data_IF_198391909935
#
_entry.id   IF_198391909935
#
_cell.length_a   1.000
_cell.length_b   1.000
_cell.length_c   1.000
_cell.angle_alpha   90.00
_cell.angle_beta   90.00
_cell.angle_gamma   90.00
#
_symmetry.space_group_name_H-M   'P 1'
#
loop_
_entity.id
_entity.type
_entity.pdbx_description
1 polymer ?
#
# COMPACT_ATOMS: atom_id res chain seq x y z
N UNK A 1 -5.49 -5.22 -17.33
CA UNK A 1 -5.02 -5.44 -16.07
C UNK A 1 -3.77 -4.56 -15.13
N UNK A 2 -4.45 -3.88 -14.60
CA UNK A 2 -4.06 -2.46 -14.51
C UNK A 2 -4.40 -1.37 -13.04
N UNK A 3 -4.39 -1.78 -11.96
CA UNK A 3 -4.90 -1.64 -10.67
C UNK A 3 -3.92 -1.70 -9.60
N UNK A 4 -2.69 -1.95 -9.79
CA UNK A 4 -1.86 -1.68 -8.28
C UNK A 4 -1.23 -0.63 -8.71
N UNK A 5 -1.76 0.40 -8.58
CA UNK A 5 -1.27 1.87 -8.89
C UNK A 5 -1.15 2.61 -7.22
N UNK A 6 -0.39 3.29 -6.71
CA UNK A 6 -0.67 4.03 -5.78
C UNK A 6 -1.82 5.28 -6.40
N UNK A 7 -3.02 5.45 -5.38
CA UNK A 7 -3.93 6.43 -5.64
C UNK A 7 -3.23 7.45 -5.52
N UNK A 8 -2.22 8.06 -4.97
CA UNK A 8 -2.37 9.27 -4.33
C UNK A 8 -1.22 10.06 -5.35
N UNK A 9 0.29 9.15 -5.55
CA UNK A 9 1.00 9.12 -6.69
C UNK A 9 1.13 8.95 -7.50
N UNK A 10 -0.17 7.94 -8.26
CA UNK A 10 0.22 7.19 -9.57
C UNK A 10 1.36 6.13 -10.22
N UNK A 11 2.11 6.04 -8.62
CA UNK A 11 3.40 5.18 -8.09
C UNK A 11 2.65 3.79 -8.92
N UNK A 12 3.53 2.42 -9.49
CA UNK A 12 3.14 1.31 -9.66
C UNK A 12 3.92 0.56 -8.79
N UNK A 13 3.08 -0.11 -7.92
CA UNK A 13 3.54 -1.46 -6.94
C UNK A 13 4.37 -2.34 -7.23
N UNK A 14 4.25 -2.73 -8.55
CA UNK A 14 5.25 -3.95 -9.39
C UNK A 14 6.77 -3.34 -9.14
N UNK A 15 7.12 -1.94 -8.90
CA UNK A 15 8.19 -1.69 -9.06
C UNK A 15 9.01 -1.79 -7.43
N UNK A 16 7.97 -1.40 -6.84
CA UNK A 16 8.34 -1.70 -5.02
C UNK A 16 9.29 -2.95 -4.87
N UNK A 17 10.60 -2.22 -4.49
CA UNK A 17 11.28 -3.53 -3.88
C UNK A 17 10.56 -4.06 -2.86
N UNK A 18 9.93 -5.10 -2.34
CA UNK A 18 9.95 -6.25 -1.47
C UNK A 18 9.12 -5.82 -0.16
N UNK A 19 8.00 -4.90 -0.41
CA UNK A 19 8.00 -3.70 0.61
C UNK A 19 7.26 -3.85 1.64
N UNK A 20 6.15 -5.28 0.97
CA UNK A 20 5.54 -5.80 2.20
C UNK A 20 5.97 -6.15 3.91
N UNK A 21 5.88 -5.30 3.87
CA UNK A 21 6.67 -5.53 5.84
C UNK A 21 5.50 -6.24 6.69
N UNK A 22 4.34 -6.62 6.21
CA UNK A 22 3.55 -7.83 6.85
C UNK A 22 2.40 -8.11 6.03
N UNK A 23 2.30 -10.13 5.86
CA UNK A 23 1.34 -10.25 5.52
C UNK A 23 0.45 -11.00 5.99
N UNK A 24 -0.81 -10.65 6.22
CA UNK A 24 -1.84 -11.70 7.45
C UNK A 24 -2.45 -12.15 6.46
N UNK A 25 -3.18 -12.98 7.01
CA UNK A 25 -4.14 -13.80 6.40
C UNK A 25 -5.68 -13.40 6.88
N UNK A 26 -6.26 -12.79 6.05
CA UNK A 26 -8.20 -12.81 6.69
C UNK A 26 -9.31 -12.98 5.82
N UNK A 27 -10.21 -13.03 6.11
CA UNK A 27 -11.34 -14.04 5.31
C UNK A 27 -11.62 -13.38 3.93
N UNK A 28 -11.36 -12.49 4.04
CA UNK A 28 -11.59 -12.19 2.24
C UNK A 28 -9.71 -12.26 1.63
N UNK A 29 -8.89 -13.11 2.14
CA UNK A 29 -7.65 -13.44 1.42
C UNK A 29 -6.33 -13.04 1.91
N UNK A 30 -5.44 -12.65 1.46
CA UNK A 30 -3.97 -12.69 2.04
C UNK A 30 -4.24 -11.00 1.89
N UNK A 31 -3.69 -10.06 3.25
CA UNK A 31 -3.63 -8.64 3.48
C UNK A 31 -2.06 -8.44 3.32
N UNK A 32 -1.57 -7.65 2.61
CA UNK A 32 -0.66 -7.33 2.69
C UNK A 32 -0.29 -5.44 2.35
N UNK A 33 0.16 -4.99 3.79
CA UNK A 33 0.53 -3.60 3.69
C UNK A 33 2.05 -2.95 3.11
N UNK A 34 2.16 -2.56 1.97
CA UNK A 34 3.32 -1.99 1.46
C UNK A 34 3.25 -0.66 1.33
N UNK A 35 4.64 -0.11 1.39
CA UNK A 35 4.86 0.96 1.90
C UNK A 35 5.35 1.78 0.48
N UNK A 36 4.49 2.98 0.16
CA UNK A 36 4.53 3.69 -1.19
C UNK A 36 5.92 4.79 -1.46
N UNK A 37 6.91 4.62 -2.07
CA UNK A 37 7.77 6.10 -1.77
C UNK A 37 7.71 7.50 -1.67
N UNK A 38 5.94 8.12 -2.38
CA UNK A 38 5.40 9.14 -1.92
C UNK A 38 5.21 8.64 0.48
N UNK A 39 5.57 7.78 0.35
CA UNK A 39 5.45 8.01 2.16
C UNK A 39 3.97 7.29 2.55
N UNK A 40 3.17 6.94 1.73
CA UNK A 40 1.51 6.17 2.04
C UNK A 40 1.70 4.75 2.27
N UNK A 41 1.00 4.21 2.83
CA UNK A 41 0.47 3.06 3.03
C UNK A 41 -0.27 2.60 2.09
N UNK A 42 -0.33 1.33 2.12
CA UNK A 42 -1.67 0.99 0.85
C UNK A 42 -1.28 -0.94 1.10
N UNK A 43 -2.60 -0.68 1.74
CA UNK A 43 -3.11 -2.21 1.96
C UNK A 43 -3.56 -2.90 0.83
N UNK A 44 -3.11 -4.29 0.62
CA UNK A 44 -3.37 -5.10 -0.57
C UNK A 44 -4.05 -6.44 -0.12
N UNK A 45 -4.72 -6.45 -0.57
CA UNK A 45 -5.83 -7.99 -0.71
C UNK A 45 -5.74 -9.21 -1.89
N UNK A 46 -5.06 -9.57 -1.48
CA UNK A 46 -4.99 -11.06 -2.96
C UNK A 46 -4.42 -10.80 -4.17
N UNK A 47 -3.10 -9.46 -3.61
CA UNK A 47 -2.69 -9.15 -4.66
C UNK A 47 -3.42 -7.86 -5.48
N UNK A 48 -4.23 -7.08 -4.85
CA UNK A 48 -5.20 -6.63 -5.24
C UNK A 48 -5.36 -4.78 -4.37
N UNK A 49 -4.83 -3.57 -5.04
CA UNK A 49 -5.25 -2.46 -3.96
C UNK A 49 -6.51 -2.55 -3.30
N UNK A 50 -6.57 -2.63 -2.15
CA UNK A 50 -8.29 -2.28 -1.92
C UNK A 50 -8.20 -0.44 -0.92
N UNK A 51 -6.77 -0.12 -0.74
CA UNK A 51 -7.19 1.31 0.19
C UNK A 51 -5.72 1.22 0.07
N UNK A 52 -5.69 2.99 0.56
CA UNK A 52 -4.35 3.88 0.89
C UNK A 52 -4.63 4.65 2.17
N UNK A 53 -3.83 4.41 3.35
CA UNK A 53 -3.48 5.12 4.13
C UNK A 53 -3.49 6.65 4.07
N UNK A 54 -3.78 7.28 4.58
CA UNK A 54 -3.04 9.36 4.66
C UNK A 54 -1.40 8.69 5.03
N UNK A 55 -0.65 9.42 4.77
CA UNK A 55 0.79 9.79 4.88
C UNK A 55 0.80 10.87 6.01
N UNK A 56 1.51 10.09 7.21
CA UNK A 56 1.20 10.32 8.51
C UNK A 56 2.58 11.28 8.39
N UNK A 57 3.68 11.17 7.51
CA UNK A 57 4.53 11.83 7.48
C UNK A 57 4.83 13.57 7.22
N UNK A 58 3.10 13.64 7.24
CA UNK A 58 3.25 15.40 7.92
C UNK A 58 2.16 15.64 9.28
N UNK A 59 1.86 14.77 9.66
CA UNK A 59 1.24 14.93 11.46
C UNK A 59 2.23 14.90 12.11
N UNK A 60 3.53 15.28 11.72
CA UNK A 60 4.08 15.66 13.30
C UNK A 60 3.39 17.34 13.53
N UNK A 61 2.47 16.84 14.39
CA UNK A 61 1.65 18.29 15.19
C UNK A 61 2.98 19.09 15.60
N UNK A 62 3.15 20.14 15.00
CA UNK A 62 3.17 21.40 15.55
C UNK A 62 2.95 21.70 17.38
#
# INVERSE_FOLDING_TARGET
MEANKCPRCGWPLAELPGSATTSQRVSQGRLEYVRCLCGSWLARVDGVVIGATKSQLGSARL
#
